data_IF_917498857802
#
_entry.id   IF_917498857802
#
_cell.length_a   1.000
_cell.length_b   1.000
_cell.length_c   1.000
_cell.angle_alpha   90.00
_cell.angle_beta   90.00
_cell.angle_gamma   90.00
#
_symmetry.space_group_name_H-M   'P 1'
#
loop_
_entity.id
_entity.type
_entity.pdbx_description
1 polymer ?
#
# COMPACT_ATOMS: atom_id res chain seq x y z
N UNK A 1 -6.97 32.94 30.35
CA UNK A 1 -7.11 32.33 29.44
C UNK A 1 -7.08 30.48 29.25
N UNK A 2 -8.10 30.00 29.61
CA UNK A 2 -7.97 28.74 29.90
C UNK A 2 -7.06 27.86 28.80
N UNK A 3 -6.44 26.93 29.32
CA UNK A 3 -5.17 26.00 28.18
C UNK A 3 -5.92 24.91 28.55
N UNK A 4 -6.57 24.38 27.73
CA UNK A 4 -6.81 22.85 27.67
C UNK A 4 -5.59 21.95 27.01
N UNK A 5 -5.24 20.97 28.46
CA UNK A 5 -3.79 19.78 27.60
C UNK A 5 -4.78 18.45 27.61
N UNK A 6 -5.12 18.05 26.45
CA UNK A 6 -5.54 16.68 25.94
C UNK A 6 -4.15 15.60 25.15
N UNK A 7 -4.34 14.01 25.03
CA UNK A 7 -3.42 13.60 25.22
C UNK A 7 -3.95 12.95 23.47
N UNK A 8 -3.57 12.96 22.45
CA UNK A 8 -3.84 12.72 21.08
C UNK A 8 -3.08 11.61 20.39
N UNK A 9 -3.65 9.78 20.70
CA UNK A 9 -2.62 8.63 20.14
C UNK A 9 -3.17 8.31 18.82
N UNK A 10 -2.15 8.63 17.87
CA UNK A 10 -2.36 8.30 16.30
C UNK A 10 -2.18 7.11 16.30
N UNK A 11 -3.29 6.17 15.51
CA UNK A 11 -3.06 4.94 15.10
C UNK A 11 -2.96 4.84 13.65
N UNK A 12 -2.13 3.64 13.40
CA UNK A 12 -1.19 3.42 11.88
C UNK A 12 -2.34 3.66 11.04
N UNK A 13 -2.08 3.68 9.84
CA UNK A 13 -3.04 3.65 9.09
C UNK A 13 -3.38 2.10 8.40
N UNK A 14 -4.24 1.42 7.82
CA UNK A 14 -4.50 0.18 7.80
C UNK A 14 -3.99 -0.32 5.92
N UNK A 15 -3.32 -1.40 5.72
CA UNK A 15 -3.41 -1.96 5.06
C UNK A 15 -4.31 -1.23 3.45
N UNK A 16 -3.24 -0.94 2.03
CA UNK A 16 -3.88 -0.81 0.81
C UNK A 16 -5.10 -1.43 0.77
N UNK A 17 -6.13 -0.69 0.58
CA UNK A 17 -6.97 -1.52 -0.48
C UNK A 17 -6.95 -0.33 -2.05
N UNK A 18 -7.45 -1.24 -2.94
CA UNK A 18 -7.84 -0.37 -4.53
C UNK A 18 -7.97 1.54 -4.11
N UNK A 19 -8.69 1.82 -3.49
CA UNK A 19 -9.11 3.34 -2.93
C UNK A 19 -8.15 4.07 -2.36
N UNK A 20 -7.92 3.41 -1.53
CA UNK A 20 -6.61 4.21 -0.59
C UNK A 20 -5.13 4.32 -1.39
N UNK A 21 -5.09 3.14 -2.13
CA UNK A 21 -3.53 3.17 -2.81
C UNK A 21 -3.96 4.34 -3.51
N UNK A 22 -5.18 4.37 -4.62
CA UNK A 22 -5.31 5.52 -5.58
C UNK A 22 -5.21 6.64 -5.20
N UNK A 23 -5.87 7.07 -3.83
CA UNK A 23 -5.86 8.10 -2.93
C UNK A 23 -4.44 8.78 -2.46
N UNK A 24 -3.56 7.39 -1.98
CA UNK A 24 -2.30 8.11 -1.33
C UNK A 24 -1.00 8.32 -2.75
N UNK A 25 -1.44 7.77 -3.69
CA UNK A 25 -0.60 7.56 -4.97
C UNK A 25 -0.79 9.15 -5.37
N UNK A 26 -1.95 9.50 -5.69
CA UNK A 26 -2.34 10.61 -6.17
C UNK A 26 -2.09 11.96 -5.10
N UNK A 27 -2.18 11.76 -3.70
CA UNK A 27 -1.78 12.94 -3.30
C UNK A 27 -0.37 12.96 -2.90
N UNK A 28 0.76 11.57 -2.49
CA UNK A 28 2.16 12.33 -2.88
C UNK A 28 3.00 11.95 -3.92
N UNK A 29 2.33 11.01 -5.08
CA UNK A 29 2.74 10.98 -5.69
C UNK A 29 2.67 11.89 -7.18
N UNK A 30 1.35 12.72 -7.02
CA UNK A 30 0.19 12.98 -8.07
C UNK A 30 0.05 12.50 -9.23
N UNK A 31 0.13 11.03 -9.23
CA UNK A 31 -0.34 10.05 -9.64
C UNK A 31 -1.66 10.33 -10.21
N UNK A 32 -2.04 9.82 -11.13
CA UNK A 32 -3.34 10.08 -12.31
C UNK A 32 -3.79 8.28 -11.42
N UNK A 33 -5.46 8.07 -11.44
CA UNK A 33 -5.91 6.73 -11.11
C UNK A 33 -4.99 5.80 -12.15
N UNK A 34 -5.29 6.05 -13.56
CA UNK A 34 -5.06 5.28 -14.85
C UNK A 34 -3.20 4.53 -14.47
N UNK A 35 -2.51 5.63 -14.30
CA UNK A 35 -1.13 5.44 -13.93
C UNK A 35 -0.73 4.68 -12.69
N UNK A 36 -1.44 4.83 -11.42
CA UNK A 36 -1.54 4.42 -9.80
C UNK A 36 -1.23 2.68 -10.58
N UNK A 37 -2.67 2.30 -11.42
CA UNK A 37 -3.29 1.10 -12.03
C UNK A 37 -2.18 0.19 -12.99
N UNK A 38 -1.52 0.87 -14.08
CA UNK A 38 -0.87 0.62 -15.28
C UNK A 38 0.76 -0.02 -14.13
N UNK A 39 1.27 0.85 -13.13
CA UNK A 39 2.82 0.27 -12.84
C UNK A 39 1.99 -0.48 -11.92
N UNK A 40 0.72 -0.52 -11.03
CA UNK A 40 0.55 -1.16 -9.96
C UNK A 40 0.37 -3.31 -10.96
N UNK A 41 -0.15 -3.08 -11.76
CA UNK A 41 -0.30 -4.58 -12.60
C UNK A 41 0.99 -4.77 -13.13
N UNK A 42 1.65 -4.29 -13.55
CA UNK A 42 3.51 -4.35 -13.68
C UNK A 42 3.80 -4.69 -12.42
N UNK A 43 3.65 -4.20 -11.15
CA UNK A 43 4.55 -4.52 -10.17
C UNK A 43 3.58 -6.13 -9.52
N UNK A 44 2.44 -6.10 -10.25
CA UNK A 44 1.82 -7.79 -9.78
C UNK A 44 2.31 -8.88 -10.75
N UNK A 45 2.26 -8.62 -11.67
CA UNK A 45 2.89 -9.71 -13.01
C UNK A 45 4.44 -10.04 -12.91
N UNK A 46 5.25 -8.34 -12.69
CA UNK A 46 6.32 -8.83 -12.34
C UNK A 46 7.29 -8.31 -12.84
N UNK A 47 8.30 -8.01 -12.26
CA UNK A 47 9.29 -6.99 -13.07
C UNK A 47 10.70 -7.79 -12.71
N UNK A 48 11.67 -7.51 -13.59
CA UNK A 48 12.95 -8.20 -13.65
C UNK A 48 13.84 -7.04 -13.19
N UNK A 49 14.57 -7.66 -11.57
CA UNK A 49 15.20 -7.37 -10.93
C UNK A 49 16.88 -7.49 -10.77
N UNK A 50 17.26 -7.71 -11.93
CA UNK A 50 18.72 -8.03 -12.46
C UNK A 50 19.07 -10.01 -12.11
N UNK A 51 18.06 -10.35 -11.73
CA UNK A 51 17.84 -11.75 -11.39
C UNK A 51 17.61 -12.71 -12.96
N UNK A 52 17.84 -14.08 -13.13
CA UNK A 52 17.00 -14.58 -13.83
C UNK A 52 15.57 -14.58 -14.21
N UNK A 53 14.69 -14.15 -13.21
CA UNK A 53 13.20 -14.71 -13.02
C UNK A 53 12.75 -13.15 -13.09
N UNK A 54 11.36 -13.26 -13.72
CA UNK A 54 10.42 -11.97 -13.17
C UNK A 54 9.70 -12.71 -11.64
N UNK A 55 9.80 -11.00 -10.94
CA UNK A 55 9.02 -11.39 -9.70
C UNK A 55 7.89 -10.59 -9.39
N UNK A 56 7.04 -10.94 -9.08
CA UNK A 56 5.64 -10.48 -8.76
C UNK A 56 6.00 -9.39 -7.51
N UNK A 57 5.82 -8.64 -7.13
CA UNK A 57 6.39 -7.43 -5.96
C UNK A 57 4.95 -7.25 -5.02
N UNK A 58 4.07 -7.55 -5.22
CA UNK A 58 2.76 -6.79 -4.59
C UNK A 58 1.65 -8.02 -4.83
N UNK A 59 0.65 -8.08 -3.96
CA UNK A 59 -0.55 -8.96 -4.21
C UNK A 59 -1.55 -8.06 -5.30
N UNK A 60 -2.87 -8.82 -5.56
CA UNK A 60 -3.72 -8.35 -6.27
C UNK A 60 -3.96 -7.02 -6.01
N UNK A 61 -3.73 -6.29 -6.88
CA UNK A 61 -4.24 -4.19 -6.32
C UNK A 61 -5.81 -4.36 -6.55
N UNK A 62 -6.23 -4.90 -7.61
CA UNK A 62 -7.79 -4.64 -7.20
C UNK A 62 -8.60 -5.57 -5.96
N UNK A 63 -8.06 -4.97 -5.06
CA UNK A 63 -9.25 -5.16 -3.55
C UNK A 63 -9.53 -4.44 -2.93
N UNK A 64 -10.80 -4.75 -2.19
CA UNK A 64 -11.32 -4.28 -1.10
C UNK A 64 -11.37 -4.18 0.46
N UNK A 65 -10.66 -5.85 0.64
CA UNK A 65 -9.93 -6.45 1.30
C UNK A 65 -8.84 -5.46 2.08
N UNK A 66 -8.76 -5.36 3.25
CA UNK A 66 -8.00 -5.36 4.63
C UNK A 66 -7.07 -6.23 4.88
N UNK A 67 -7.44 -7.74 4.66
CA UNK A 67 -7.15 -8.95 5.67
C UNK A 67 -5.77 -9.41 4.71
N UNK A 68 -4.44 -9.53 5.96
CA UNK A 68 -3.26 -9.93 5.77
C UNK A 68 -3.41 -11.13 5.70
N UNK A 69 -2.23 -12.11 5.12
CA UNK A 69 -2.27 -13.35 5.53
C UNK A 69 -1.36 -13.66 7.15
N UNK A 70 -1.64 -14.68 7.70
CA UNK A 70 -1.02 -14.59 9.04
C UNK A 70 0.88 -14.97 8.83
N UNK A 71 1.49 -15.30 7.47
CA UNK A 71 2.92 -15.44 7.12
C UNK A 71 3.05 -13.60 6.79
N UNK A 72 2.24 -12.80 6.47
CA UNK A 72 2.56 -11.79 5.72
C UNK A 72 2.72 -10.72 6.66
N UNK A 73 1.50 -11.12 8.20
CA UNK A 73 1.35 -10.42 9.17
C UNK A 73 2.94 -10.57 10.17
N UNK A 74 3.24 -11.81 10.62
CA UNK A 74 5.05 -12.53 10.79
C UNK A 74 6.28 -11.70 9.89
N UNK A 75 5.64 -11.48 8.33
CA UNK A 75 6.94 -11.00 8.30
C UNK A 75 7.40 -9.54 8.37
N UNK A 76 6.01 -9.20 8.65
CA UNK A 76 5.90 -7.53 8.61
C UNK A 76 6.31 -7.14 10.32
N UNK A 77 6.20 -8.24 11.29
CA UNK A 77 6.97 -8.00 12.60
C UNK A 77 8.11 -8.17 12.96
N UNK A 78 9.55 -8.55 12.12
CA UNK A 78 10.39 -8.77 11.96
C UNK A 78 11.09 -7.27 11.89
#
# INVERSE_FOLDING_TARGET
ADIKKSVKTRRAQPPFTTSTMQQEANKRLSFQTQRTMMIAQELYEGINIGDKNTHGLITYMRTDSLRISDEAREAAKA
#
